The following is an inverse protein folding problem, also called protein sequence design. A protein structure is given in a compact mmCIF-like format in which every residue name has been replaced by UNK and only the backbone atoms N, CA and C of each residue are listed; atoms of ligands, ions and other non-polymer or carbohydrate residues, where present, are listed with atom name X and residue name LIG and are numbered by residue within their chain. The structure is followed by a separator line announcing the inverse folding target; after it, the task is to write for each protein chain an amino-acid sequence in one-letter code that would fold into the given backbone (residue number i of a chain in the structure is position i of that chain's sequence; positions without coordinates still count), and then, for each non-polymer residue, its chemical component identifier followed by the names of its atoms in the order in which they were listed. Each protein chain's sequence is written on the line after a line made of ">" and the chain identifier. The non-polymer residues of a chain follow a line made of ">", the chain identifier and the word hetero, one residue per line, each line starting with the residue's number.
data_IF_723962341180
#
_entry.id   IF_723962341180
#
_cell.length_a   1.000
_cell.length_b   1.000
_cell.length_c   1.000
_cell.angle_alpha   90.00
_cell.angle_beta   90.00
_cell.angle_gamma   90.00
#
_symmetry.space_group_name_H-M   'P 1'
#
loop_
_entity.id
_entity.type
_entity.pdbx_description
1 polymer ?
#
# COMPACT_ATOMS: atom_id res chain seq x y z
N UNK A 1 41.22 -23.96 -65.83
CA UNK A 1 41.61 -22.63 -65.04
C UNK A 1 40.82 -21.76 -64.48
N UNK A 2 40.02 -21.68 -65.45
CA UNK A 2 38.17 -20.98 -64.98
C UNK A 2 37.74 -21.11 -63.73
N UNK A 3 37.18 -22.81 -64.10
CA UNK A 3 36.66 -23.70 -62.91
C UNK A 3 37.15 -23.70 -61.49
N UNK A 4 38.29 -24.16 -62.10
CA UNK A 4 39.52 -24.23 -60.55
C UNK A 4 39.41 -22.80 -59.41
N UNK A 5 39.41 -21.67 -60.35
CA UNK A 5 39.01 -20.53 -59.86
C UNK A 5 37.98 -20.12 -58.72
N UNK A 6 36.97 -20.56 -59.38
CA UNK A 6 35.56 -20.60 -58.92
C UNK A 6 35.04 -21.16 -57.80
N UNK A 7 35.98 -22.27 -58.03
CA UNK A 7 35.64 -23.27 -56.67
C UNK A 7 36.42 -22.76 -55.61
N UNK A 8 37.69 -22.23 -55.74
CA UNK A 8 38.18 -21.59 -54.90
C UNK A 8 37.15 -20.38 -53.85
N UNK A 9 36.85 -19.62 -55.34
CA UNK A 9 36.33 -18.68 -54.69
C UNK A 9 34.97 -18.60 -53.65
N UNK A 10 34.09 -19.73 -54.03
CA UNK A 10 33.23 -20.63 -53.42
C UNK A 10 33.02 -20.90 -52.44
N UNK A 11 35.03 -21.42 -52.03
CA UNK A 11 34.89 -22.14 -50.51
C UNK A 11 35.54 -20.85 -49.92
N UNK A 12 35.96 -19.62 -50.32
CA UNK A 12 36.63 -18.88 -49.22
C UNK A 12 35.45 -17.57 -48.61
N UNK A 13 34.42 -17.73 -49.98
CA UNK A 13 32.80 -16.88 -49.70
C UNK A 13 32.27 -17.67 -48.56
N UNK A 14 32.21 -19.20 -48.63
CA UNK A 14 31.10 -19.70 -47.60
C UNK A 14 32.23 -20.11 -46.46
N UNK A 15 33.45 -19.80 -46.19
CA UNK A 15 34.21 -19.92 -44.91
C UNK A 15 33.85 -18.51 -44.26
N UNK A 16 33.91 -17.14 -44.96
CA UNK A 16 33.74 -15.78 -44.61
C UNK A 16 32.72 -15.57 -43.67
N UNK A 17 31.11 -16.18 -44.44
CA UNK A 17 29.88 -16.24 -43.94
C UNK A 17 29.99 -17.53 -42.34
N UNK A 18 30.38 -18.34 -42.65
CA UNK A 18 30.43 -19.03 -41.29
C UNK A 18 31.24 -18.56 -40.52
N UNK A 19 32.40 -17.97 -40.59
CA UNK A 19 32.92 -17.08 -39.74
C UNK A 19 32.03 -15.79 -38.95
N UNK A 20 31.03 -15.30 -39.95
CA UNK A 20 30.79 -14.00 -39.64
C UNK A 20 29.27 -14.68 -38.87
N UNK A 21 29.50 -15.37 -39.09
CA UNK A 21 27.75 -16.26 -38.57
C UNK A 21 28.07 -16.30 -36.99
N UNK A 22 29.48 -17.30 -36.83
CA UNK A 22 30.01 -17.62 -35.57
C UNK A 22 30.29 -15.95 -34.81
N UNK A 23 30.68 -15.31 -35.12
CA UNK A 23 30.95 -13.93 -34.90
C UNK A 23 29.53 -13.33 -34.11
N UNK A 24 28.92 -13.12 -35.07
CA UNK A 24 27.24 -12.24 -34.56
C UNK A 24 26.41 -13.43 -33.82
N UNK A 25 26.66 -15.05 -34.01
CA UNK A 25 26.37 -15.34 -32.45
C UNK A 25 27.06 -15.19 -31.53
N UNK A 26 28.45 -15.45 -31.76
CA UNK A 26 28.93 -14.89 -30.02
C UNK A 26 28.86 -13.29 -29.74
N UNK A 27 28.50 -12.65 -30.41
CA UNK A 27 28.23 -10.99 -30.04
C UNK A 27 26.60 -11.15 -29.59
N UNK A 28 25.94 -12.26 -30.43
CA UNK A 28 24.35 -12.08 -29.24
C UNK A 28 24.48 -12.74 -27.86
N UNK A 29 25.30 -13.91 -28.06
CA UNK A 29 25.55 -14.87 -26.81
C UNK A 29 26.46 -13.68 -25.53
N UNK A 30 27.43 -13.00 -26.22
CA UNK A 30 27.82 -11.74 -25.61
C UNK A 30 26.33 -10.86 -25.04
N UNK A 31 26.15 -10.49 -25.38
CA UNK A 31 25.53 -9.04 -25.29
C UNK A 31 24.31 -10.00 -24.24
N UNK A 32 23.36 -11.10 -24.12
CA UNK A 32 22.84 -11.48 -23.49
C UNK A 32 23.66 -12.18 -22.16
N UNK A 33 25.24 -12.01 -22.17
CA UNK A 33 25.84 -12.41 -20.66
C UNK A 33 26.10 -10.97 -19.87
N UNK A 34 25.97 -9.37 -20.29
CA UNK A 34 25.98 -8.34 -19.52
C UNK A 34 24.52 -8.23 -18.78
N UNK A 35 23.23 -9.12 -18.42
CA UNK A 35 22.46 -8.64 -17.94
C UNK A 35 22.43 -9.56 -16.94
N UNK A 36 23.84 -9.66 -15.93
CA UNK A 36 23.41 -9.67 -14.49
C UNK A 36 22.30 -8.83 -13.81
N UNK A 37 21.11 -9.21 -14.06
CA UNK A 37 20.08 -8.65 -13.56
C UNK A 37 20.57 -8.01 -12.04
N UNK A 38 21.10 -6.78 -11.97
CA UNK A 38 21.29 -6.12 -10.80
C UNK A 38 19.77 -6.04 -10.03
N UNK A 39 19.78 -6.82 -8.96
CA UNK A 39 18.87 -6.46 -8.20
C UNK A 39 18.04 -5.03 -8.09
N UNK A 40 16.90 -5.42 -7.82
CA UNK A 40 16.41 -3.76 -7.67
C UNK A 40 17.24 -2.79 -6.40
N UNK A 41 17.03 -1.85 -6.35
CA UNK A 41 18.12 -0.98 -5.57
C UNK A 41 17.66 -1.20 -3.72
N UNK A 42 16.37 -1.65 -3.93
CA UNK A 42 15.54 -1.71 -2.12
C UNK A 42 15.57 -3.40 -1.91
N UNK A 43 16.42 -4.20 -2.81
CA UNK A 43 16.64 -5.46 -2.01
C UNK A 43 17.95 -5.52 -1.58
N UNK A 44 18.16 -5.88 -0.67
CA UNK A 44 19.88 -5.70 0.06
C UNK A 44 19.99 -6.77 0.00
N UNK A 45 22.01 -7.28 -0.01
CA UNK A 45 22.45 -8.84 0.11
C UNK A 45 22.33 -9.83 1.19
N UNK A 46 21.47 -8.87 2.58
CA UNK A 46 21.02 -9.67 4.15
C UNK A 46 19.72 -10.31 3.27
N UNK A 47 18.85 -9.85 2.64
CA UNK A 47 17.54 -10.88 2.28
C UNK A 47 16.54 -9.62 3.25
N UNK A 48 17.01 -8.69 2.94
CA UNK A 48 16.40 -7.65 3.75
C UNK A 48 15.94 -6.46 2.48
N UNK A 49 14.99 -5.47 2.93
CA UNK A 49 14.52 -4.46 2.31
C UNK A 49 14.72 -3.20 2.61
N UNK A 50 14.89 -2.26 1.96
CA UNK A 50 15.37 -0.76 2.22
C UNK A 50 14.29 0.16 1.43
N UNK A 51 14.21 1.18 2.01
CA UNK A 51 13.05 2.14 1.09
C UNK A 51 13.98 2.81 -0.18
N UNK A 52 12.86 3.21 -1.13
CA UNK A 52 13.06 4.00 -2.01
C UNK A 52 14.98 4.81 -1.53
N UNK A 53 15.43 5.27 -2.78
CA UNK A 53 16.37 6.05 -2.75
C UNK A 53 15.94 7.62 -2.74
N UNK A 54 17.12 7.74 -1.47
CA UNK A 54 16.67 9.58 -1.39
C UNK A 54 15.45 9.46 -0.09
N UNK A 55 15.05 8.39 0.41
CA UNK A 55 14.62 8.52 1.72
C UNK A 55 15.25 8.92 2.63
N UNK A 56 14.36 9.65 3.65
CA UNK A 56 14.63 9.81 5.12
C UNK A 56 15.17 8.66 5.64
N UNK A 57 16.51 8.83 6.24
CA UNK A 57 16.89 7.58 7.12
C UNK A 57 16.47 8.15 8.27
N UNK A 58 15.92 7.06 9.78
CA UNK A 58 15.74 6.85 10.62
C UNK A 58 17.35 7.36 11.48
N UNK A 59 17.38 8.67 12.28
CA UNK A 59 18.75 8.77 12.83
C UNK A 59 18.73 7.74 14.40
N UNK A 60 19.98 7.26 14.09
CA UNK A 60 20.88 6.69 15.33
C UNK A 60 20.12 6.83 16.60
N UNK A 61 20.12 8.18 17.24
CA UNK A 61 19.91 8.77 18.02
C UNK A 61 18.18 8.52 18.75
N UNK A 62 17.31 7.91 17.60
CA UNK A 62 15.88 7.98 18.45
C UNK A 62 15.77 7.07 18.87
N UNK A 63 15.45 7.59 20.06
CA UNK A 63 14.77 5.69 20.71
C UNK A 63 13.69 6.14 21.66
N UNK A 64 13.01 4.88 21.37
CA UNK A 64 11.52 4.64 21.59
C UNK A 64 11.50 4.18 23.20
N UNK A 65 10.50 5.07 24.05
CA UNK A 65 10.33 4.57 24.92
C UNK A 65 9.19 4.57 25.60
N UNK A 66 9.00 3.34 25.73
CA UNK A 66 7.87 2.98 26.17
C UNK A 66 6.54 3.00 27.54
N UNK A 67 7.87 3.29 28.62
CA UNK A 67 7.46 4.11 29.91
C UNK A 67 6.97 5.88 29.26
N UNK A 68 7.90 5.82 28.65
CA UNK A 68 7.53 7.63 28.32
C UNK A 68 6.42 7.69 27.47
N UNK A 69 6.19 6.86 26.52
CA UNK A 69 4.72 6.81 25.86
C UNK A 69 3.40 6.29 26.75
N UNK A 70 3.42 5.35 27.40
CA UNK A 70 2.07 4.95 28.11
C UNK A 70 2.01 5.83 28.70
N UNK A 71 2.72 7.10 29.82
CA UNK A 71 2.37 7.92 30.42
C UNK A 71 2.01 9.10 29.71
N UNK A 72 2.41 9.35 28.86
CA UNK A 72 1.49 10.44 27.47
C UNK A 72 0.85 10.08 26.85
N UNK A 73 0.65 8.67 26.22
CA UNK A 73 -0.89 8.05 25.80
C UNK A 73 -2.31 8.22 27.11
N UNK A 74 -1.78 7.98 28.38
CA UNK A 74 -2.62 8.15 29.39
C UNK A 74 -3.09 9.27 29.91
N UNK A 75 -2.62 10.84 28.89
CA UNK A 75 -3.44 11.86 29.22
C UNK A 75 -4.14 12.06 28.02
N UNK A 76 -4.18 11.32 26.94
CA UNK A 76 -4.88 11.64 25.67
C UNK A 76 -6.20 11.60 25.93
N UNK A 77 -7.41 12.23 25.58
CA UNK A 77 -8.89 12.80 25.51
C UNK A 77 -8.80 11.38 24.31
N UNK A 78 -9.45 10.17 24.39
CA UNK A 78 -9.88 9.39 23.32
C UNK A 78 -11.49 9.13 22.87
N UNK A 79 -12.23 10.38 23.65
CA UNK A 79 -13.15 10.47 23.26
C UNK A 79 -13.69 11.19 22.08
N UNK A 80 -14.33 9.89 21.02
CA UNK A 80 -14.99 10.67 19.83
C UNK A 80 -16.68 10.99 19.65
N UNK A 81 -16.83 12.07 18.48
CA UNK A 81 -18.15 12.42 18.63
C UNK A 81 -19.03 11.31 18.17
N UNK A 82 -20.32 11.50 18.58
CA UNK A 82 -21.13 10.22 18.85
C UNK A 82 -21.27 9.41 17.03
N UNK A 83 -21.44 10.04 16.23
CA UNK A 83 -21.40 10.33 14.40
C UNK A 83 -19.91 9.30 13.96
N UNK A 84 -19.12 9.09 14.91
CA UNK A 84 -17.90 9.08 14.40
C UNK A 84 -17.72 7.89 13.93
N UNK A 85 -18.41 6.56 14.48
CA UNK A 85 -18.56 5.39 13.82
C UNK A 85 -20.02 5.17 13.76
N UNK A 86 -21.07 5.32 12.14
CA UNK A 86 -22.11 5.32 11.83
C UNK A 86 -22.74 3.60 12.62
N UNK A 87 -24.09 4.08 12.99
CA UNK A 87 -24.94 2.63 13.48
C UNK A 87 -24.91 1.66 12.44
N UNK A 88 -24.24 0.69 12.68
CA UNK A 88 -24.82 -0.52 11.54
C UNK A 88 -25.76 -0.80 10.94
N UNK A 89 -27.10 -0.69 11.15
CA UNK A 89 -28.14 -0.65 10.46
C UNK A 89 -28.21 -0.09 9.08
N UNK A 90 -27.79 1.61 8.93
CA UNK A 90 -27.39 2.97 8.24
C UNK A 90 -26.49 2.19 7.49
N UNK A 91 -24.97 1.45 8.33
CA UNK A 91 -24.12 0.81 7.20
C UNK A 91 -24.54 -0.10 6.12
N UNK A 92 -25.33 -1.00 6.96
CA UNK A 92 -25.69 -2.17 6.10
C UNK A 92 -26.97 -1.95 4.82
N UNK A 93 -27.47 -0.71 5.22
CA UNK A 93 -28.09 -0.23 4.67
C UNK A 93 -27.73 0.60 3.30
N UNK A 94 -26.96 1.32 4.07
CA UNK A 94 -26.32 2.02 2.59
C UNK A 94 -25.15 0.51 1.29
N UNK A 95 -25.11 -0.01 2.28
CA UNK A 95 -23.92 -0.84 1.62
C UNK A 95 -24.98 -1.67 0.79
N UNK A 96 -25.94 -2.26 0.91
CA UNK A 96 -27.04 -2.65 0.16
C UNK A 96 -27.55 -1.87 -1.11
N UNK A 97 -27.91 -0.73 -0.34
CA UNK A 97 -28.24 0.54 -1.96
C UNK A 97 -27.32 0.96 -2.51
N UNK A 98 -25.38 0.34 -2.58
CA UNK A 98 -25.13 0.86 -3.35
C UNK A 98 -24.33 -0.86 -4.39
N UNK A 99 -25.43 -1.84 -4.16
CA UNK A 99 -24.65 -3.31 -4.33
C UNK A 99 -24.50 -3.47 -5.39
N UNK A 100 -25.22 -2.74 -6.72
CA UNK A 100 -25.35 -2.94 -8.05
C UNK A 100 -24.15 -1.51 -8.93
N UNK A 101 -23.52 -0.98 -7.82
CA UNK A 101 -22.45 0.30 -8.48
C UNK A 101 -21.52 -0.15 -7.96
N UNK A 102 -20.33 1.03 -8.18
CA UNK A 102 -19.33 0.87 -8.14
C UNK A 102 -19.32 1.94 -6.78
N UNK A 103 -18.25 1.40 -5.91
CA UNK A 103 -18.46 2.29 -4.24
C UNK A 103 -16.83 2.20 -3.69
N UNK A 104 -16.84 3.18 -2.67
CA UNK A 104 -15.45 2.36 -1.58
C UNK A 104 -16.45 3.15 -0.51
N UNK A 105 -16.21 2.38 0.61
CA UNK A 105 -16.21 2.52 1.99
C UNK A 105 -15.39 2.59 3.37
N UNK A 106 -15.08 3.06 4.00
CA UNK A 106 -14.36 3.13 5.38
C UNK A 106 -15.12 2.12 6.24
N UNK A 107 -13.93 1.23 6.58
CA UNK A 107 -14.23 0.27 7.66
C UNK A 107 -13.89 0.74 8.99
N UNK A 108 -12.57 1.59 8.78
CA UNK A 108 -11.77 2.10 10.35
C UNK A 108 -10.38 1.57 9.93
N UNK A 109 -9.84 2.56 10.32
CA UNK A 109 -8.05 2.55 10.31
C UNK A 109 -7.77 2.50 8.89
N UNK A 110 -6.57 1.47 8.34
CA UNK A 110 -6.50 1.05 7.08
C UNK A 110 -7.76 0.13 5.86
N UNK A 111 -8.58 -0.39 6.60
CA UNK A 111 -9.18 -0.83 6.19
C UNK A 111 -10.45 -0.97 5.15
N UNK A 112 -10.51 -0.73 4.19
CA UNK A 112 -11.69 -0.35 3.12
C UNK A 112 -12.27 -1.27 2.29
N UNK A 113 -13.47 -1.33 2.00
CA UNK A 113 -14.15 -1.67 0.77
C UNK A 113 -14.16 -1.07 -0.20
N UNK A 114 -13.85 -1.35 -1.57
CA UNK A 114 -13.79 -0.74 -2.40
C UNK A 114 -14.63 -1.82 -3.49
N UNK A 115 -15.65 -1.58 -4.25
CA UNK A 115 -16.30 -2.37 -5.59
C UNK A 115 -15.87 -1.47 -6.53
N UNK A 116 -15.46 -2.20 -7.75
CA UNK A 116 -15.02 -2.01 -9.03
C UNK A 116 -15.80 -2.73 -9.81
N UNK A 117 -16.79 -2.65 -10.97
CA UNK A 117 -17.75 -3.71 -11.44
C UNK A 117 -17.66 -4.30 -11.02
N UNK A 118 -17.63 -6.01 -11.16
CA UNK A 118 -17.80 -7.21 -10.70
C UNK A 118 -16.92 -7.75 -9.21
N UNK A 119 -15.91 -6.71 -9.07
CA UNK A 119 -14.73 -7.36 -8.16
C UNK A 119 -14.76 -6.19 -6.61
N UNK A 120 -15.00 -6.85 -5.82
CA UNK A 120 -15.23 -6.55 -4.19
C UNK A 120 -13.75 -6.60 -3.98
N UNK A 121 -13.04 -5.57 -3.28
CA UNK A 121 -11.60 -5.15 -2.91
C UNK A 121 -11.65 -5.08 -1.72
N UNK A 122 -10.69 -5.82 -0.43
CA UNK A 122 -10.74 -4.86 0.86
C UNK A 122 -9.17 -4.80 0.99
N UNK A 123 -8.97 -3.99 1.40
CA UNK A 123 -7.13 -3.64 2.05
C UNK A 123 -7.47 -3.77 3.33
N UNK A 124 -6.19 -4.13 3.75
CA UNK A 124 -5.45 -4.17 5.40
C UNK A 124 -6.64 -4.62 5.87
N UNK A 125 -7.44 -6.01 6.23
CA UNK A 125 -8.30 -5.78 7.28
C UNK A 125 -8.00 -6.12 8.35
N UNK A 126 -8.36 -5.13 9.30
CA UNK A 126 -8.37 -5.45 11.34
C UNK A 126 -9.67 -5.69 11.66
N UNK A 127 -9.98 -6.70 12.18
CA UNK A 127 -11.04 -6.26 12.59
C UNK A 127 -10.48 -7.36 14.46
N UNK A 128 -10.06 -7.30 14.83
CA UNK A 128 -9.44 -7.59 16.16
C UNK A 128 -9.26 -6.71 17.10
N UNK A 129 -9.52 -6.52 18.53
CA UNK A 129 -9.59 -5.97 19.26
C UNK A 129 -8.25 -5.23 19.55
N UNK A 130 -7.67 -5.31 19.28
CA UNK A 130 -5.85 -5.05 19.51
C UNK A 130 -5.20 -5.34 18.56
N UNK A 131 -4.11 -4.21 18.01
CA UNK A 131 -3.05 -4.45 16.93
C UNK A 131 -2.15 -4.73 17.40
N UNK A 132 -1.81 -6.23 18.00
CA UNK A 132 -0.57 -7.01 18.22
C UNK A 132 -0.94 -8.63 18.72
N UNK A 133 0.48 -9.04 19.16
CA UNK A 133 0.53 -10.28 19.34
C UNK A 133 -0.39 -11.04 20.13
N UNK A 134 -1.22 -11.68 19.94
CA UNK A 134 -2.64 -12.23 21.10
C UNK A 134 -3.79 -11.13 22.06
N UNK A 135 -3.42 -10.73 22.97
CA UNK A 135 -4.14 -9.96 23.80
C UNK A 135 -3.10 -8.56 23.76
N UNK A 136 -1.93 -8.46 23.36
CA UNK A 136 -1.01 -7.70 23.65
C UNK A 136 -1.14 -6.31 22.36
N UNK A 137 -0.39 -5.60 22.66
CA UNK A 137 -0.56 -4.11 21.45
C UNK A 137 -2.00 -3.08 22.06
N UNK A 138 -1.66 -2.44 21.14
CA UNK A 138 -2.95 -0.90 21.00
C UNK A 138 -4.34 -1.50 20.99
N UNK A 139 -5.05 -1.27 22.11
CA UNK A 139 -6.81 -1.82 21.50
C UNK A 139 -7.53 -0.15 21.00
N UNK A 140 -8.09 -1.07 20.01
CA UNK A 140 -9.20 -0.26 19.32
C UNK A 140 -9.52 0.83 20.09
N UNK A 141 -10.46 1.44 20.16
CA UNK A 141 -11.18 2.61 21.06
C UNK A 141 -12.08 2.59 20.66
N UNK A 142 -12.68 2.42 19.42
CA UNK A 142 -14.12 2.53 18.11
C UNK A 142 -14.46 1.04 17.53
N UNK A 143 -15.30 0.64 17.96
CA UNK A 143 -15.28 -0.91 16.96
C UNK A 143 -15.30 -0.79 15.56
N UNK A 144 -15.08 -1.36 15.05
CA UNK A 144 -15.19 -1.51 13.06
C UNK A 144 -16.62 -1.29 12.83
N UNK A 145 -17.08 -0.54 11.69
CA UNK A 145 -18.02 -0.22 11.34
C UNK A 145 -19.20 -1.24 11.15
N UNK A 146 -18.66 -2.36 10.59
CA UNK A 146 -18.74 -4.41 10.53
C UNK A 146 -18.03 -4.78 10.68
N UNK A 147 -18.78 -6.10 11.18
CA UNK A 147 -17.89 -7.42 12.13
C UNK A 147 -17.72 -7.89 10.61
N UNK A 148 -16.33 -9.08 10.82
CA UNK A 148 -15.98 -9.75 9.88
C UNK A 148 -16.78 -10.50 8.92
N UNK A 149 -17.91 -11.18 9.78
CA UNK A 149 -18.70 -11.85 9.11
C UNK A 149 -20.10 -10.98 8.27
N UNK A 150 -19.88 -9.65 8.60
CA UNK A 150 -21.13 -8.99 7.76
C UNK A 150 -20.40 -8.32 6.36
N UNK A 151 -19.28 -8.06 6.59
CA UNK A 151 -18.58 -7.59 5.00
C UNK A 151 -19.41 -8.45 4.20
N UNK A 152 -19.24 -7.86 3.08
CA UNK A 152 -19.88 -8.50 1.45
C UNK A 152 -18.86 -9.60 1.18
N UNK A 153 -19.06 -10.17 -0.07
CA UNK A 153 -18.08 -11.47 -0.75
C UNK A 153 -17.10 -10.49 -1.28
N UNK A 154 -15.75 -10.81 -0.72
CA UNK A 154 -14.66 -10.49 -1.54
C UNK A 154 -13.76 -11.23 -2.19
N UNK A 155 -13.53 -10.56 -3.77
CA UNK A 155 -12.41 -11.07 -5.09
C UNK A 155 -11.47 -10.83 -4.54
N UNK A 156 -10.96 -9.84 -4.14
CA UNK A 156 -9.72 -9.48 -4.41
C UNK A 156 -9.19 -8.87 -2.94
N UNK A 157 -8.22 -9.44 -2.14
CA UNK A 157 -7.76 -9.07 -0.66
C UNK A 157 -6.22 -8.25 -0.93
N UNK A 158 -5.87 -7.35 -0.66
CA UNK A 158 -4.71 -6.62 -0.41
C UNK A 158 -4.40 -6.29 0.57
N UNK A 159 -2.88 -6.87 0.70
CA UNK A 159 -2.31 -6.35 2.06
C UNK A 159 -0.75 -5.15 1.76
N UNK A 160 -0.58 -4.39 2.41
CA UNK A 160 0.16 -3.67 2.37
C UNK A 160 1.66 -3.53 3.00
N UNK A 161 1.44 -4.23 4.34
CA UNK A 161 2.77 -4.72 4.86
C UNK A 161 2.52 -5.49 6.10
N UNK A 162 3.38 -5.73 7.27
CA UNK A 162 3.34 -6.75 7.88
C UNK A 162 3.14 -6.25 9.47
N UNK A 163 2.39 -5.02 9.65
CA UNK A 163 2.59 -4.40 10.83
C UNK A 163 1.13 -5.35 12.12
N UNK A 164 1.02 -4.75 13.08
CA UNK A 164 -0.01 -6.17 13.58
C UNK A 164 -1.09 -5.24 12.81
N UNK A 165 -1.70 -3.96 12.54
CA UNK A 165 -2.43 -2.98 12.81
C UNK A 165 -2.82 -2.87 11.07
N UNK A 166 -1.99 -4.01 10.40
CA UNK A 166 -2.43 -3.92 8.99
C UNK A 166 -2.45 -5.64 8.98
N UNK A 167 -1.53 -6.37 9.09
CA UNK A 167 -1.75 -8.12 9.18
C UNK A 167 -2.20 -8.64 10.39
N UNK A 168 -3.50 -8.23 10.31
CA UNK A 168 -4.28 -9.16 11.51
C UNK A 168 -4.05 -10.62 11.48
N UNK A 169 -3.74 -11.06 12.17
CA UNK A 169 -3.83 -12.79 12.28
C UNK A 169 -4.92 -13.10 12.62
N UNK A 170 -5.58 -12.57 12.93
CA UNK A 170 -6.81 -12.89 14.35
C UNK A 170 -7.83 -13.01 12.41
N UNK A 171 -8.02 -11.48 11.94
CA UNK A 171 -9.00 -11.84 10.81
C UNK A 171 -8.42 -12.25 9.64
N UNK A 172 -7.37 -12.54 9.07
CA UNK A 172 -7.01 -13.98 8.27
C UNK A 172 -7.08 -15.04 8.88
N UNK A 173 -6.84 -15.64 9.79
CA UNK A 173 -7.43 -16.96 10.56
C UNK A 173 -9.22 -17.21 9.85
N UNK A 174 -9.73 -16.24 10.81
CA UNK A 174 -11.17 -15.85 10.42
C UNK A 174 -11.51 -15.69 8.92
N UNK A 175 -10.83 -15.51 8.10
CA UNK A 175 -11.54 -14.30 6.91
C UNK A 175 -12.42 -15.05 6.32
N UNK A 176 -13.65 -14.90 6.22
CA UNK A 176 -14.62 -16.12 5.25
C UNK A 176 -14.48 -16.74 3.69
N UNK A 177 -13.58 -16.02 3.21
CA UNK A 177 -13.55 -16.07 1.47
C UNK A 177 -12.43 -16.17 1.59
N UNK A 178 -11.97 -17.69 1.80
CA UNK A 178 -10.42 -17.93 1.14
C UNK A 178 -10.50 -18.47 0.05
N UNK A 179 -11.69 -18.38 -1.11
CA UNK A 179 -11.21 -18.31 -2.89
C UNK A 179 -10.72 -16.83 -3.31
N UNK A 180 -11.07 -15.64 -2.28
CA UNK A 180 -10.22 -14.24 -2.93
C UNK A 180 -8.84 -14.54 -3.25
N UNK A 181 -8.73 -13.61 -4.14
CA UNK A 181 -7.22 -13.46 -4.43
C UNK A 181 -6.65 -12.58 -3.62
N UNK A 182 -5.68 -13.11 -3.74
CA UNK A 182 -4.63 -12.76 -2.02
C UNK A 182 -3.12 -11.85 -2.92
N UNK A 183 -3.37 -10.41 -2.67
CA UNK A 183 -2.17 -10.19 -3.32
C UNK A 183 -1.11 -9.46 -2.14
N UNK A 184 0.00 -9.61 -2.16
CA UNK A 184 0.86 -8.99 -0.94
C UNK A 184 2.00 -8.62 -1.39
N UNK A 185 3.20 -7.89 -0.50
CA UNK A 185 4.20 -7.93 -0.81
C UNK A 185 5.07 -9.07 -0.61
N UNK A 186 6.48 -8.84 -1.24
CA UNK A 186 7.31 -10.37 -1.23
C UNK A 186 7.12 -10.66 0.16
N UNK A 187 7.16 -11.57 0.28
CA UNK A 187 7.45 -12.94 1.84
C UNK A 187 7.01 -12.67 3.00
N UNK A 188 5.19 -11.94 2.04
CA UNK A 188 4.01 -12.11 2.94
C UNK A 188 2.92 -13.30 2.96
N UNK A 189 3.25 -13.86 1.59
CA UNK A 189 2.32 -15.07 1.19
C UNK A 189 2.23 -15.91 1.97
N UNK A 190 3.37 -16.35 2.66
CA UNK A 190 3.26 -18.13 3.42
C UNK A 190 2.03 -17.67 4.79
N UNK A 191 1.76 -16.46 4.94
CA UNK A 191 0.87 -15.90 6.21
C UNK A 191 -0.74 -16.31 5.29
N UNK A 192 -0.88 -16.48 4.94
CA UNK A 192 -2.06 -16.65 3.72
C UNK A 192 -2.34 -18.34 3.34
N UNK A 193 -1.40 -18.84 2.88
CA UNK A 193 -1.10 -20.08 2.23
C UNK A 193 -1.42 -20.58 3.89
N UNK A 194 -0.76 -20.79 4.94
CA UNK A 194 -1.01 -21.43 5.91
C UNK A 194 -2.25 -20.98 6.61
N UNK A 195 -3.24 -20.27 6.01
CA UNK A 195 -4.50 -20.43 6.68
C UNK A 195 -5.46 -20.22 5.65
N UNK A 196 -5.21 -21.33 4.66
CA UNK A 196 -6.40 -21.75 3.64
C UNK A 196 -6.86 -20.72 2.54
N UNK A 197 -5.77 -19.83 2.66
CA UNK A 197 -5.89 -18.98 1.14
C UNK A 197 -5.57 -19.70 -0.32
N UNK A 198 -6.03 -19.95 -1.27
CA UNK A 198 -5.79 -20.88 -1.92
C UNK A 198 -5.19 -20.02 -3.47
N UNK A 199 -5.13 -18.74 -3.59
CA UNK A 199 -4.95 -17.88 -4.65
C UNK A 199 -3.94 -16.31 -3.72
N UNK A 200 -2.70 -17.05 -3.77
CA UNK A 200 -1.86 -16.09 -3.04
C UNK A 200 -0.89 -15.18 -4.45
N UNK A 201 -0.63 -14.49 -4.74
CA UNK A 201 0.35 -13.63 -5.21
C UNK A 201 1.41 -12.81 -4.74
N UNK A 202 2.56 -12.93 -4.39
CA UNK A 202 3.53 -11.80 -4.28
C UNK A 202 4.29 -11.47 -4.71
N UNK A 203 3.93 -9.85 -5.00
CA UNK A 203 4.51 -8.92 -5.91
C UNK A 203 5.72 -8.12 -5.27
N UNK A 204 6.31 -7.26 -5.90
CA UNK A 204 7.51 -6.70 -5.74
C UNK A 204 7.09 -5.41 -6.56
N UNK A 205 7.66 -3.96 -5.86
CA UNK A 205 7.47 -2.70 -6.09
C UNK A 205 7.54 -2.46 -8.13
N UNK A 206 6.86 -2.18 -8.57
CA UNK A 206 6.67 -1.47 -9.69
C UNK A 206 5.74 -2.86 -10.52
N UNK A 207 6.01 -4.20 -10.00
CA UNK A 207 5.08 -5.25 -10.51
C UNK A 207 3.50 -5.25 -10.63
N UNK A 208 2.32 -5.53 -11.38
CA UNK A 208 1.52 -5.66 -11.71
C UNK A 208 0.77 -7.02 -11.35
N UNK A 209 -0.76 -7.26 -11.57
CA UNK A 209 -1.15 -8.14 -11.70
C UNK A 209 -2.74 -7.53 -12.17
N UNK A 210 -3.10 -8.18 -13.66
CA UNK A 210 -4.22 -8.05 -13.93
C UNK A 210 -5.45 -9.17 -13.55
N UNK A 211 -6.58 -8.53 -13.13
CA UNK A 211 -7.36 -9.42 -12.85
C UNK A 211 -8.61 -8.85 -12.96
N UNK A 212 -9.72 -9.30 -13.82
CA UNK A 212 -10.75 -9.11 -14.97
C UNK A 212 -10.59 -7.64 -15.34
N UNK A 213 -11.07 -6.82 -15.18
CA UNK A 213 -11.20 -5.38 -15.74
C UNK A 213 -9.84 -4.14 -14.60
N UNK A 214 -9.47 -4.68 -13.80
CA UNK A 214 -8.55 -4.42 -13.16
C UNK A 214 -6.59 -4.64 -13.03
N UNK A 215 -6.21 -3.53 -13.24
CA UNK A 215 -4.62 -3.71 -13.00
C UNK A 215 -4.06 -3.09 -11.64
N UNK A 216 -3.69 -3.82 -10.70
CA UNK A 216 -2.98 -3.58 -9.70
C UNK A 216 -1.85 -3.82 -9.90
N UNK A 217 -0.90 -2.23 -9.48
CA UNK A 217 0.73 -2.29 -9.60
C UNK A 217 0.95 -1.65 -8.02
N UNK A 218 2.01 -2.66 -7.46
CA UNK A 218 2.79 -1.86 -6.59
C UNK A 218 3.55 -1.15 -6.71
N UNK A 219 3.79 0.22 -5.94
CA UNK A 219 4.07 1.02 -5.89
C UNK A 219 5.03 0.95 -4.41
N UNK A 220 6.22 1.69 -4.28
CA UNK A 220 6.86 1.78 -3.08
C UNK A 220 6.38 3.19 -2.07
N UNK A 221 6.45 2.68 -1.18
CA UNK A 221 6.31 3.55 -0.08
C UNK A 221 7.23 3.89 0.67
N UNK A 222 7.75 4.95 1.14
CA UNK A 222 8.54 5.21 2.81
C UNK A 222 8.13 4.68 3.96
N UNK A 223 8.41 3.67 4.59
CA UNK A 223 7.88 2.32 5.75
C UNK A 223 8.81 1.41 5.63
N UNK A 224 8.30 0.56 6.48
CA UNK A 224 9.70 -0.73 7.07
C UNK A 224 8.46 -1.31 7.58
N UNK A 225 8.74 -2.82 7.80
CA UNK A 225 7.97 -3.82 8.43
C UNK A 225 8.99 -4.68 9.26
N UNK A 226 7.77 -5.07 10.46
CA UNK A 226 8.21 -5.69 11.50
C UNK A 226 7.47 -6.51 12.31
N UNK A 227 7.37 -7.77 13.04
CA UNK A 227 6.53 -8.48 13.75
C UNK A 227 7.17 -9.11 14.89
N UNK A 228 8.16 -9.33 14.38
CA UNK A 228 8.91 -9.82 16.02
C UNK A 228 10.20 -9.19 15.96
N UNK A 229 11.13 -9.74 17.01
CA UNK A 229 12.31 -9.20 17.74
C UNK A 229 13.45 -9.59 16.24
N UNK A 230 13.42 -10.33 15.58
CA UNK A 230 14.42 -10.78 14.69
C UNK A 230 13.96 -10.47 12.91
N UNK A 231 13.11 -10.04 12.81
CA UNK A 231 12.50 -9.84 11.10
C UNK A 231 12.58 -8.53 11.05
N UNK A 232 13.20 -7.39 11.41
CA UNK A 232 13.03 -5.98 10.76
C UNK A 232 13.43 -6.08 9.30
N UNK A 233 12.31 -5.35 8.39
CA UNK A 233 12.99 -5.04 7.22
C UNK A 233 12.84 -6.76 6.46
N UNK A 234 12.63 -7.76 6.99
CA UNK A 234 12.64 -9.49 6.07
C UNK A 234 11.35 -9.02 5.43
N UNK A 235 10.09 -8.57 5.28
CA UNK A 235 9.45 -8.59 4.26
C UNK A 235 9.15 -7.03 3.59
N UNK A 236 8.50 -7.33 2.15
CA UNK A 236 8.84 -5.67 1.35
C UNK A 236 7.41 -5.28 2.49
N UNK A 237 7.45 -4.17 1.62
CA UNK A 237 5.53 -3.00 1.74
C UNK A 237 6.06 -2.41 0.75
N UNK A 238 5.14 -1.63 0.57
CA UNK A 238 4.73 -0.93 -0.17
C UNK A 238 3.26 -0.60 -0.50
N UNK A 239 2.25 0.42 -1.39
CA UNK A 239 1.28 0.93 -1.71
C UNK A 239 0.62 0.36 -3.15
N UNK A 240 -0.96 0.44 -3.51
CA UNK A 240 -1.13 -0.07 -4.38
C UNK A 240 -1.93 0.58 -5.46
N UNK A 241 -1.30 0.89 -6.54
CA UNK A 241 -2.48 1.88 -7.59
C UNK A 241 -3.36 0.54 -8.38
N UNK A 242 -4.55 0.93 -8.46
CA UNK A 242 -5.32 0.26 -8.66
C UNK A 242 -5.80 1.02 -10.19
N UNK A 243 -6.07 0.61 -11.50
CA UNK A 243 -6.47 1.04 -12.59
C UNK A 243 -7.66 0.27 -13.12
N UNK A 244 -9.05 0.99 -13.01
CA UNK A 244 -10.11 0.84 -13.61
C UNK A 244 -10.94 1.46 -14.46
N UNK A 245 -11.15 1.21 -15.88
CA UNK A 245 -11.80 2.18 -16.50
C UNK A 245 -11.32 3.36 -17.00
N UNK A 246 -9.75 3.25 -17.18
CA UNK A 246 -9.25 4.84 -17.48
C UNK A 246 -9.14 5.35 -16.09
N UNK A 247 -9.77 5.20 -14.69
CA UNK A 247 -9.88 5.70 -13.57
C UNK A 247 -8.55 5.02 -12.82
N UNK A 248 -7.31 5.84 -11.95
CA UNK A 248 -6.60 5.37 -10.93
C UNK A 248 -6.86 5.83 -9.90
N UNK A 249 -6.21 5.22 -8.87
CA UNK A 249 -7.04 5.05 -7.05
C UNK A 249 -5.32 4.61 -6.69
N UNK A 250 -5.11 5.20 -5.93
CA UNK A 250 -3.83 4.90 -5.12
C UNK A 250 -4.02 4.65 -3.58
N UNK A 251 -4.03 3.33 -3.31
CA UNK A 251 -3.89 3.07 -1.73
C UNK A 251 -2.62 3.24 -1.33
N UNK A 252 -2.14 4.26 -0.96
CA UNK A 252 -0.93 4.99 -0.78
C UNK A 252 -0.73 3.83 0.79
N UNK A 253 -1.90 3.76 1.77
CA UNK A 253 -1.34 3.38 3.09
C UNK A 253 -0.59 3.96 3.90
N UNK A 254 0.58 3.18 4.65
CA UNK A 254 1.46 3.82 5.79
C UNK A 254 2.66 4.35 5.04
N UNK A 255 3.27 5.42 4.77
CA UNK A 255 3.98 5.88 4.29
C UNK A 255 4.40 7.07 4.98
N UNK A 256 5.74 7.48 5.22
CA UNK A 256 6.23 8.81 4.83
C UNK A 256 6.53 9.62 4.11
N UNK A 257 6.61 11.00 4.06
CA UNK A 257 6.87 11.90 3.10
C UNK A 257 8.43 11.79 2.32
N UNK A 258 8.76 11.47 1.34
CA UNK A 258 9.36 10.90 0.45
C UNK A 258 9.94 11.70 -1.08
N UNK A 259 10.75 11.98 -1.41
CA UNK A 259 10.92 12.72 -3.05
C UNK A 259 10.25 11.59 -4.37
N UNK A 260 9.74 10.21 -3.93
CA UNK A 260 9.64 9.49 -4.80
C UNK A 260 8.29 9.40 -5.41
N UNK A 261 7.33 10.23 -4.55
CA UNK A 261 6.18 10.80 -4.83
C UNK A 261 6.13 11.74 -6.03
N UNK A 262 7.50 12.48 -5.97
CA UNK A 262 7.32 13.24 -7.20
C UNK A 262 7.71 12.21 -8.62
N UNK A 263 8.43 11.36 -8.40
CA UNK A 263 8.85 10.68 -9.35
C UNK A 263 7.27 9.81 -10.05
N UNK A 264 6.91 9.23 -9.28
CA UNK A 264 5.13 8.45 -8.76
C UNK A 264 4.68 9.33 -9.68
N UNK A 265 4.58 10.66 -9.55
CA UNK A 265 3.68 11.67 -9.89
C UNK A 265 4.28 11.59 -11.60
N UNK A 266 5.09 12.28 -12.13
CA UNK A 266 5.97 11.65 -12.82
C UNK A 266 5.46 10.74 -14.27
N UNK A 267 5.23 9.26 -13.36
CA UNK A 267 5.35 8.32 -14.35
C UNK A 267 3.64 7.45 -13.84
N UNK A 268 2.63 7.73 -13.14
CA UNK A 268 2.05 7.28 -12.73
C UNK A 268 0.79 8.52 -12.77
N UNK A 269 1.13 9.58 -12.54
CA UNK A 269 -0.41 10.46 -12.35
C UNK A 269 -0.82 11.13 -14.24
N UNK A 270 -1.89 12.07 -13.83
CA UNK A 270 -2.67 11.85 -12.77
C UNK A 270 -3.46 10.91 -12.12
N UNK A 271 -3.52 11.22 -10.84
CA UNK A 271 -4.09 10.01 -9.83
C UNK A 271 -5.26 10.70 -9.78
N UNK A 272 -6.49 9.78 -9.96
CA UNK A 272 -7.69 10.21 -9.75
C UNK A 272 -8.25 10.30 -7.93
N UNK A 273 -8.07 9.40 -7.15
CA UNK A 273 -8.19 9.21 -5.76
C UNK A 273 -6.83 8.54 -5.30
N UNK A 274 -6.30 9.10 -4.04
CA UNK A 274 -5.42 8.67 -3.11
C UNK A 274 -5.61 8.63 -2.08
N UNK A 275 -5.86 7.43 -1.33
CA UNK A 275 -5.85 7.00 0.08
C UNK A 275 -4.87 6.97 0.65
N UNK A 276 -4.24 8.06 1.79
CA UNK A 276 -3.12 8.18 2.39
C UNK A 276 -3.40 8.38 3.84
N UNK A 277 -2.06 7.76 4.62
CA UNK A 277 -2.76 7.79 6.06
C UNK A 277 -2.30 9.64 6.96
N UNK A 278 -2.92 9.66 7.86
CA UNK A 278 -2.77 11.44 8.33
C UNK A 278 -2.72 11.06 9.69
N UNK A 279 -2.27 9.66 10.42
CA UNK A 279 -2.37 10.07 11.50
C UNK A 279 -0.90 9.01 12.06
N UNK A 280 -0.58 9.15 13.03
CA UNK A 280 0.54 8.09 14.03
C UNK A 280 1.85 8.74 13.51
N UNK A 281 1.56 10.42 13.73
CA UNK A 281 2.66 10.93 13.60
C UNK A 281 3.91 11.57 14.39
N UNK A 282 2.83 12.00 15.87
CA UNK A 282 3.39 12.54 16.85
C UNK A 282 3.93 11.92 17.66
N UNK A 283 5.32 11.51 18.67
CA UNK A 283 5.82 11.06 19.26
C UNK A 283 6.57 11.55 20.16
N UNK A 284 5.72 13.49 20.15
CA UNK A 284 6.68 13.88 21.53
C UNK A 284 5.86 13.65 22.68
N UNK A 285 7.17 13.33 23.83
CA UNK A 285 8.28 14.56 24.06
C UNK A 285 9.76 13.35 23.53
N UNK A 286 9.18 12.20 22.97
CA UNK A 286 10.49 11.18 22.79
C UNK A 286 11.36 11.71 21.24
N UNK A 287 10.30 12.07 20.64
CA UNK A 287 11.04 12.66 19.26
C UNK A 287 9.93 13.20 18.40
N UNK A 288 10.70 14.21 17.62
CA UNK A 288 9.87 15.28 17.02
C UNK A 288 8.59 14.86 15.83
N UNK A 289 8.96 14.02 15.07
CA UNK A 289 7.92 13.59 14.26
C UNK A 289 8.64 11.88 13.51
N UNK A 290 7.55 11.29 13.43
CA UNK A 290 7.99 10.12 12.42
C UNK A 290 8.28 10.70 11.32
N UNK A 291 9.39 9.49 10.80
CA UNK A 291 9.73 10.26 9.26
C UNK A 291 9.30 8.23 8.54
N UNK A 292 8.17 7.43 9.22
CA UNK A 292 7.56 6.52 8.46
C UNK A 292 5.68 6.82 7.85
N UNK A 293 5.58 7.59 8.93
CA UNK A 293 4.07 8.20 8.72
C UNK A 293 3.88 9.78 8.65
N UNK A 294 3.06 9.89 7.84
CA UNK A 294 2.92 11.43 7.33
C UNK A 294 2.05 12.02 8.31
N UNK A 295 2.08 13.21 8.77
CA UNK A 295 1.10 14.14 9.17
C UNK A 295 0.39 14.69 8.06
N UNK A 296 -0.70 15.26 8.03
CA UNK A 296 -1.90 16.01 7.34
C UNK A 296 -1.24 16.97 6.54
N UNK A 297 -0.55 17.49 6.44
CA UNK A 297 0.17 18.38 5.69
C UNK A 297 1.19 17.57 4.80
N UNK A 298 1.83 16.83 4.93
CA UNK A 298 2.71 15.64 4.59
C UNK A 298 1.87 14.83 3.60
N UNK A 299 0.68 14.86 3.97
CA UNK A 299 -0.22 13.94 3.10
C UNK A 299 -0.94 14.53 2.02
N UNK A 300 -0.94 15.50 2.42
CA UNK A 300 -1.48 16.76 1.08
C UNK A 300 -0.49 16.83 0.35
N UNK A 301 0.64 17.13 0.70
CA UNK A 301 2.27 17.05 -0.55
C UNK A 301 2.34 16.02 -0.91
N UNK A 302 2.29 14.92 -0.82
CA UNK A 302 2.01 13.27 -1.22
C UNK A 302 1.11 13.38 -2.47
N UNK A 303 -0.25 13.78 -1.90
CA UNK A 303 -1.52 14.06 -2.95
C UNK A 303 -0.84 15.19 -4.04
N UNK A 304 -0.28 16.32 -3.86
CA UNK A 304 0.15 16.98 -5.18
C UNK A 304 1.46 16.41 -5.41
N UNK A 305 2.21 16.31 -5.02
CA UNK A 305 3.37 15.25 -6.04
C UNK A 305 3.13 14.22 -6.70
N UNK A 306 1.59 13.51 -6.56
CA UNK A 306 1.31 12.59 -7.41
C UNK A 306 0.42 13.15 -8.63
N UNK A 307 0.04 14.63 -8.56
CA UNK A 307 -0.73 15.15 -8.82
C UNK A 307 -2.73 14.05 -9.02
N UNK A 308 -2.61 14.21 -7.68
CA UNK A 308 -3.97 13.52 -7.25
C UNK A 308 -4.67 14.50 -7.46
N UNK A 309 -6.06 13.96 -8.01
CA UNK A 309 -7.53 15.19 -8.72
C UNK A 309 -8.17 15.47 -6.55
N UNK A 310 -7.97 13.95 -5.84
CA UNK A 310 -8.90 14.08 -4.86
C UNK A 310 -7.95 13.01 -3.84
N UNK A 311 -8.03 13.42 -2.58
CA UNK A 311 -7.47 12.41 -1.75
C UNK A 311 -8.54 12.66 -0.24
N UNK A 312 -8.38 11.15 0.38
CA UNK A 312 -8.92 10.65 1.36
C UNK A 312 -8.19 10.18 2.26
N UNK A 313 -8.10 10.74 3.56
CA UNK A 313 -7.42 10.52 5.05
C UNK A 313 -7.60 9.50 5.56
N UNK A 314 -6.86 8.48 5.70
CA UNK A 314 -6.82 7.22 6.77
C UNK A 314 -6.06 7.34 7.87
N UNK A 315 -6.26 6.18 8.67
CA UNK A 315 -5.27 5.51 9.53
C UNK A 315 -4.96 6.49 10.64
N UNK A 316 -6.42 7.14 11.34
CA UNK A 316 -6.45 7.68 12.11
C UNK A 316 -7.87 7.23 13.11
N UNK A 317 -8.42 7.71 14.35
CA UNK A 317 -9.72 7.73 14.65
C UNK A 317 -9.94 6.11 15.33
N UNK A 318 -8.87 4.97 15.13
CA UNK A 318 -9.32 3.89 15.64
C UNK A 318 -8.32 3.40 16.45
N UNK A 319 -7.22 3.31 16.80
CA UNK A 319 -5.92 2.93 17.48
C UNK A 319 -5.33 4.35 18.19
N UNK A 320 -4.98 4.22 19.42
CA UNK A 320 -3.81 5.35 19.91
C UNK A 320 -2.45 4.43 19.47
N UNK A 321 -1.93 5.23 18.20
CA UNK A 321 -0.83 3.98 17.98
C UNK A 321 0.68 5.56 18.16
N UNK A 322 0.35 7.14 18.38
CA UNK A 322 1.32 8.32 18.75
C UNK A 322 0.37 8.74 19.97
N UNK A 323 0.73 9.99 19.74
CA UNK A 323 0.73 10.96 20.76
C UNK A 323 0.26 12.44 20.15
N UNK A 324 -0.33 12.33 19.33
CA UNK A 324 -1.23 13.59 18.51
C UNK A 324 -3.13 13.42 19.04
N UNK A 325 -3.48 14.51 19.44
CA UNK A 325 -5.22 14.31 20.23
C UNK A 325 -5.80 13.47 18.79
N UNK A 326 -6.25 12.26 19.21
CA UNK A 326 -7.06 11.54 18.42
C UNK A 326 -8.22 12.36 17.35
N UNK A 327 -8.79 13.45 17.08
CA UNK A 327 -9.41 14.35 16.24
C UNK A 327 -8.73 15.05 15.79
N UNK A 328 -7.18 15.54 15.60
CA UNK A 328 -6.81 16.49 15.37
C UNK A 328 -6.31 15.97 13.46
N UNK A 329 -5.72 15.01 13.31
CA UNK A 329 -5.65 14.94 11.80
C UNK A 329 -6.79 14.82 11.28
N UNK A 330 -8.40 14.26 11.27
CA UNK A 330 -8.78 14.73 10.22
C UNK A 330 -9.34 16.77 10.51
N UNK A 331 -8.68 16.87 11.30
CA UNK A 331 -9.28 18.43 11.10
C UNK A 331 -7.84 19.60 10.58
N UNK A 332 -6.99 19.07 10.90
CA UNK A 332 -5.93 19.68 10.45
C UNK A 332 -5.84 19.20 8.92
N UNK A 333 -6.27 18.38 8.17
CA UNK A 333 -6.60 17.47 6.74
C UNK A 333 -7.32 18.63 6.27
N UNK A 334 -8.35 18.76 6.54
CA UNK A 334 -9.38 19.57 6.24
C UNK A 334 -9.16 21.32 6.00
N UNK A 335 -8.34 21.78 7.08
CA UNK A 335 -7.86 22.94 7.35
C UNK A 335 -7.10 23.37 6.38
N UNK A 336 -5.81 22.30 5.81
CA UNK A 336 -4.88 23.18 5.22
C UNK A 336 -5.38 22.40 3.78
N UNK A 337 -6.12 21.79 3.17
CA UNK A 337 -6.10 21.28 1.91
C UNK A 337 -6.23 22.18 1.36
N UNK A 338 -7.15 23.53 1.41
CA UNK A 338 -7.04 24.83 0.51
C UNK A 338 -5.34 25.12 0.07
N UNK A 339 -4.60 25.21 0.77
CA UNK A 339 -3.40 25.68 0.91
C UNK A 339 -2.34 24.52 -0.13
N UNK A 340 -2.72 23.53 0.00
CA UNK A 340 -2.29 22.39 -1.09
C UNK A 340 -2.33 22.40 -2.50
N UNK A 341 -3.59 23.08 -2.68
CA UNK A 341 -4.25 23.14 -4.22
C UNK A 341 -5.65 22.74 -4.20
N UNK A 342 -6.60 21.91 -2.98
CA UNK A 342 -7.40 21.03 -3.31
C UNK A 342 -8.47 22.18 -2.61
N UNK A 343 -9.41 21.81 -3.36
CA UNK A 343 -11.21 22.12 -3.04
C UNK A 343 -11.51 21.78 -2.34
N UNK A 344 -12.48 22.59 -1.71
CA UNK A 344 -13.61 21.89 -0.32
C UNK A 344 -13.66 20.43 0.13
N UNK A 345 -14.10 20.07 -1.78
CA UNK A 345 -14.87 18.80 -2.30
C UNK A 345 -13.68 17.42 -2.39
N UNK A 346 -12.15 18.09 -1.90
CA UNK A 346 -11.17 17.47 -2.83
C UNK A 346 -10.55 16.74 -2.10
N UNK A 347 -10.22 17.40 -0.73
CA UNK A 347 -9.69 16.63 0.25
C UNK A 347 -10.84 15.47 1.26
N UNK A 348 -11.38 14.63 1.56
CA UNK A 348 -12.33 14.06 1.90
C UNK A 348 -12.24 13.01 3.25
N UNK A 349 -12.52 13.48 4.25
CA UNK A 349 -12.67 12.70 5.70
C UNK A 349 -13.86 11.86 5.60
N UNK A 350 -13.79 10.31 5.92
CA UNK A 350 -15.03 9.47 5.49
C UNK A 350 -15.16 9.45 7.43
N UNK A 351 -16.27 8.96 7.99
CA UNK A 351 -16.88 8.41 9.17
C UNK A 351 -16.32 7.00 9.01
N UNK A 352 -16.52 6.06 10.06
CA UNK A 352 -16.16 4.80 10.14
C UNK A 352 -17.60 4.20 9.92
N UNK A 353 -17.40 3.20 8.54
CA UNK A 353 -19.01 2.98 8.24
C UNK A 353 -19.45 3.67 6.86
N UNK A 354 -19.09 5.12 6.62
CA UNK A 354 -19.75 5.39 5.73
C UNK A 354 -18.98 5.18 4.20
N UNK A 355 -20.21 4.82 3.40
CA UNK A 355 -20.05 4.34 1.91
C UNK A 355 -20.33 5.69 1.08
N UNK A 356 -19.70 5.48 -0.14
CA UNK A 356 -19.83 6.84 -1.28
C UNK A 356 -19.95 6.03 -2.62
N UNK A 357 -20.84 6.21 -3.52
CA UNK A 357 -20.73 5.79 -4.95
C UNK A 357 -19.20 6.67 -5.77
N UNK A 358 -18.65 5.37 -6.38
CA UNK A 358 -17.33 6.01 -6.79
C UNK A 358 -17.68 7.18 -7.57
N UNK A 359 -18.61 7.80 -8.10
CA UNK A 359 -18.65 8.39 -9.43
C UNK A 359 -19.59 9.90 -8.76
N UNK A 360 -19.56 9.66 -7.50
CA UNK A 360 -19.62 10.76 -6.27
C UNK A 360 -18.29 11.50 -6.12
N UNK A 361 -17.24 10.24 -5.92
CA UNK A 361 -16.18 10.73 -5.78
C UNK A 361 -15.16 10.92 -6.83
N UNK A 362 -14.64 10.55 -7.61
CA UNK A 362 -14.21 10.41 -9.06
C UNK A 362 -14.79 11.69 -10.22
#
# INVERSE_FOLDING_TARGET
>A
KKKEKWDILQKSIRSMIKNLVVLVFCCFMFSNINSMDKKPYHHLPDNTFRNPEGSPIRGDNIKFSYSTFNKEKKKLDISVPVDHVLKKEDVLESLTSKQDGDYIGWIGHATFLIKLGKTTIITDPVFSKNAGPLIFGPKRYVAPALNLNEIPKIDLFLLTHNHYDHQDMGTIRKFPYKDANVIVPLKLGKYFTKNNFKKVSEIDWYQSIEKNDLKITMLPAVHWSKRSLTDTNKTLWGSYLIEYKGKKILFACDTGYGEIYKDLGKKFGPIDLTIINIGAYNFKPMFDKSIYHTNPEEALQIAKDLNSKRVIGMHWGTFVLSLEPIMEPPKRFLDNAKKYGFKNDEAIIFKIGEFKNLDDIL
#
